data_IF_392095012032
#
_entry.id   IF_392095012032
#
_cell.length_a   1.000
_cell.length_b   1.000
_cell.length_c   1.000
_cell.angle_alpha   90.00
_cell.angle_beta   90.00
_cell.angle_gamma   90.00
#
_symmetry.space_group_name_H-M   'P 1'
#
loop_
_entity.id
_entity.type
_entity.pdbx_description
1 polymer ?
#
# COMPACT_ATOMS: atom_id res chain seq x y z
N UNK A 1 12.85 -13.13 -19.74
CA UNK A 1 12.81 -13.55 -18.61
C UNK A 1 11.27 -15.15 -18.51
N UNK A 2 10.15 -15.10 -19.09
CA UNK A 2 9.23 -15.75 -19.06
C UNK A 2 9.43 -16.99 -19.86
N UNK A 3 10.28 -16.51 -20.79
CA UNK A 3 10.61 -17.42 -22.14
C UNK A 3 11.68 -18.61 -21.75
N UNK A 4 12.57 -17.68 -20.86
CA UNK A 4 13.84 -18.82 -20.17
C UNK A 4 13.24 -19.64 -19.02
N UNK A 5 11.88 -19.20 -18.74
CA UNK A 5 11.45 -20.03 -17.83
C UNK A 5 10.62 -21.17 -18.31
N UNK A 6 9.72 -21.22 -20.00
CA UNK A 6 9.28 -21.92 -20.58
C UNK A 6 10.43 -23.08 -20.89
N UNK A 7 11.98 -22.29 -21.68
CA UNK A 7 12.41 -23.41 -22.22
C UNK A 7 13.54 -23.80 -21.06
N UNK A 8 13.39 -23.93 -19.83
CA UNK A 8 13.78 -24.41 -18.78
C UNK A 8 12.75 -25.51 -17.95
N UNK A 9 11.83 -25.72 -18.48
CA UNK A 9 10.60 -26.35 -17.65
C UNK A 9 10.30 -26.28 -16.93
N UNK A 10 10.57 -24.78 -16.03
CA UNK A 10 10.44 -24.45 -14.87
C UNK A 10 9.10 -23.48 -14.54
N UNK A 11 8.11 -23.45 -15.18
CA UNK A 11 6.56 -23.52 -15.09
C UNK A 11 6.13 -24.03 -14.05
N UNK A 12 6.12 -23.68 -13.08
CA UNK A 12 4.97 -24.23 -11.92
C UNK A 12 3.23 -24.26 -12.49
N UNK A 13 2.83 -26.17 -12.22
CA UNK A 13 1.44 -26.21 -12.69
C UNK A 13 0.24 -25.76 -11.77
N UNK A 14 0.28 -25.64 -10.57
CA UNK A 14 -0.14 -25.27 -9.61
C UNK A 14 0.58 -23.77 -8.64
N UNK A 15 0.47 -22.70 -9.68
CA UNK A 15 2.05 -21.65 -9.00
C UNK A 15 1.11 -21.37 -7.28
N UNK A 16 -0.44 -20.86 -7.36
CA UNK A 16 -1.01 -20.70 -6.27
C UNK A 16 -0.80 -21.28 -4.77
N UNK A 17 -0.64 -22.97 -5.02
CA UNK A 17 -0.70 -23.75 -3.78
C UNK A 17 1.33 -23.57 -3.83
N UNK A 18 1.51 -23.58 -4.89
CA UNK A 18 3.06 -24.14 -4.78
C UNK A 18 3.83 -22.49 -4.15
N UNK A 19 2.92 -21.20 -3.84
CA UNK A 19 3.49 -19.71 -3.23
C UNK A 19 2.98 -19.91 -1.93
N UNK A 20 1.67 -20.59 -1.53
CA UNK A 20 1.30 -20.99 0.16
C UNK A 20 2.26 -21.65 0.91
N UNK A 21 3.25 -22.50 -0.04
CA UNK A 21 3.52 -24.02 0.28
C UNK A 21 5.15 -23.23 0.83
N UNK A 22 5.25 -22.22 -0.17
CA UNK A 22 7.09 -22.18 -0.02
C UNK A 22 7.36 -21.01 0.34
N UNK A 23 6.38 -19.85 0.01
CA UNK A 23 6.98 -18.77 0.19
C UNK A 23 5.86 -18.14 1.31
N UNK A 24 5.15 -18.46 2.01
CA UNK A 24 4.19 -18.31 2.85
C UNK A 24 4.40 -16.70 4.33
N UNK A 25 5.91 -16.34 4.18
CA UNK A 25 6.34 -15.28 4.94
C UNK A 25 6.41 -14.03 4.27
N UNK A 26 6.41 -14.06 2.88
CA UNK A 26 6.48 -12.91 1.52
C UNK A 26 4.81 -12.86 1.13
N UNK A 27 4.55 -13.99 1.23
CA UNK A 27 3.23 -13.47 1.09
C UNK A 27 1.81 -12.77 2.25
N UNK A 28 2.62 -12.94 3.73
CA UNK A 28 2.26 -12.23 5.13
C UNK A 28 2.89 -11.00 4.86
N UNK A 29 3.92 -10.76 4.76
CA UNK A 29 4.71 -9.57 4.70
C UNK A 29 4.18 -8.28 3.82
N UNK A 30 3.92 -8.97 2.40
CA UNK A 30 3.51 -8.34 1.53
C UNK A 30 1.95 -7.85 1.71
N UNK A 31 1.25 -8.37 2.14
CA UNK A 31 -0.42 -8.73 2.92
C UNK A 31 -0.45 -7.07 3.82
N UNK A 32 1.02 -7.37 5.03
CA UNK A 32 1.16 -6.27 5.85
C UNK A 32 1.67 -4.95 5.62
N UNK A 33 2.26 -5.44 4.25
CA UNK A 33 3.42 -4.12 4.05
C UNK A 33 2.18 -3.17 3.60
N UNK A 34 1.02 -3.83 2.54
CA UNK A 34 0.32 -2.72 2.02
C UNK A 34 -0.96 -1.91 2.87
N UNK A 35 -0.66 -2.49 4.29
CA UNK A 35 -1.89 -1.98 5.37
C UNK A 35 -2.00 -0.16 5.68
N UNK A 36 -0.77 0.40 5.40
CA UNK A 36 -0.50 1.57 5.81
C UNK A 36 -1.00 2.72 4.21
N UNK A 37 -0.92 1.73 3.21
CA UNK A 37 -1.62 2.57 1.64
C UNK A 37 -2.86 2.19 1.78
N UNK A 38 -3.64 0.61 1.73
CA UNK A 38 -5.01 0.57 1.40
C UNK A 38 -5.83 1.10 2.37
N UNK A 39 -5.54 0.79 3.86
CA UNK A 39 -6.42 1.31 5.20
C UNK A 39 -6.99 3.30 4.68
N UNK A 40 -5.61 3.80 4.16
CA UNK A 40 -5.96 5.23 4.49
C UNK A 40 -6.40 5.91 3.08
N UNK A 41 -6.56 4.68 2.06
CA UNK A 41 -6.40 5.09 0.70
C UNK A 41 -8.73 5.04 0.65
N UNK A 42 -8.81 3.82 1.66
CA UNK A 42 -10.52 3.79 2.07
C UNK A 42 -11.12 4.54 2.66
N UNK A 43 -10.38 5.07 3.60
CA UNK A 43 -10.75 6.02 4.35
C UNK A 43 -10.97 7.57 3.83
N UNK A 44 -9.82 7.97 2.71
CA UNK A 44 -9.73 9.32 2.15
C UNK A 44 -10.69 8.72 0.84
N UNK A 45 -11.38 7.91 0.19
CA UNK A 45 -11.74 7.90 -0.40
C UNK A 45 -13.29 7.70 -0.32
N UNK A 46 -13.59 7.35 0.68
CA UNK A 46 -15.07 6.15 1.09
C UNK A 46 -15.70 6.61 2.06
N UNK A 47 -14.94 6.87 3.08
CA UNK A 47 -15.10 7.18 4.47
C UNK A 47 -15.63 8.90 5.01
N UNK A 48 -14.61 9.41 4.42
CA UNK A 48 -14.63 11.48 3.75
C UNK A 48 -15.61 11.79 3.33
N UNK A 49 -16.90 10.83 2.63
CA UNK A 49 -17.71 11.37 1.60
C UNK A 49 -19.03 11.31 2.75
N UNK A 50 -19.11 10.40 3.73
CA UNK A 50 -20.10 10.50 4.83
C UNK A 50 -19.98 10.91 5.73
N UNK A 51 -18.11 11.20 5.81
CA UNK A 51 -17.87 12.53 7.41
C UNK A 51 -18.63 13.72 6.96
N UNK A 52 -17.80 13.99 5.75
CA UNK A 52 -17.87 15.20 5.24
C UNK A 52 -19.27 16.08 4.96
N UNK A 53 -19.93 14.93 4.83
CA UNK A 53 -21.09 15.71 4.22
C UNK A 53 -22.36 15.42 4.98
N UNK A 54 -22.27 13.85 5.35
CA UNK A 54 -23.38 14.11 6.70
C UNK A 54 -23.26 14.23 7.93
N UNK A 55 -21.64 14.29 8.31
CA UNK A 55 -21.34 15.38 9.93
C UNK A 55 -20.89 16.88 9.84
N UNK A 56 -20.11 16.88 8.85
CA UNK A 56 -19.93 18.37 8.47
C UNK A 56 -20.71 19.25 7.77
N UNK A 57 -21.63 18.88 7.08
CA UNK A 57 -22.61 19.38 6.04
C UNK A 57 -22.27 20.19 5.27
N UNK A 58 -20.83 19.30 4.64
CA UNK A 58 -20.42 20.06 3.36
C UNK A 58 -20.59 19.66 1.79
N UNK A 59 -20.24 20.52 0.98
CA UNK A 59 -20.83 19.58 -0.52
C UNK A 59 -20.43 18.61 -1.16
N UNK A 60 -21.54 18.33 -1.55
CA UNK A 60 -20.46 16.71 -2.01
C UNK A 60 -20.06 17.08 -3.19
N UNK A 61 -20.31 17.71 -4.37
CA UNK A 61 -19.22 18.49 -5.43
C UNK A 61 -18.03 18.87 -4.78
N UNK A 62 -17.52 19.66 -3.64
CA UNK A 62 -16.33 19.86 -3.43
C UNK A 62 -15.36 18.62 -2.85
N UNK A 63 -15.87 17.59 -1.95
CA UNK A 63 -15.40 16.47 -1.60
C UNK A 63 -14.85 15.52 -3.47
N UNK A 64 -15.98 15.25 -4.23
CA UNK A 64 -16.00 14.87 -5.70
C UNK A 64 -14.96 15.69 -5.95
N UNK A 65 -14.84 16.77 -6.36
CA UNK A 65 -13.46 17.94 -7.20
C UNK A 65 -11.71 17.55 -6.78
N UNK A 66 -12.20 17.50 -4.76
CA UNK A 66 -10.62 17.37 -4.38
C UNK A 66 -10.69 15.99 -4.70
N UNK A 67 -11.29 15.10 -4.60
CA UNK A 67 -10.50 13.35 -5.34
C UNK A 67 -10.15 13.45 -7.11
N UNK A 68 -10.88 14.13 -7.44
CA UNK A 68 -10.40 14.34 -8.66
C UNK A 68 -9.21 14.79 -9.06
N UNK A 69 -9.12 16.22 -8.23
CA UNK A 69 -7.75 16.37 -8.08
C UNK A 69 -6.62 15.49 -7.74
N UNK A 70 -6.70 15.21 -6.53
CA UNK A 70 -5.92 14.19 -6.08
C UNK A 70 -5.59 12.86 -6.91
N UNK A 71 -6.91 12.04 -7.95
CA UNK A 71 -6.43 11.35 -9.16
C UNK A 71 -5.66 11.82 -9.84
N UNK A 72 -5.89 13.17 -10.44
CA UNK A 72 -4.69 13.90 -11.20
C UNK A 72 -3.46 13.91 -10.77
N UNK A 73 -3.22 14.40 -9.78
CA UNK A 73 -1.65 14.43 -8.91
C UNK A 73 -1.67 12.77 -9.14
N UNK A 74 -2.06 12.25 -8.98
CA UNK A 74 -1.45 10.48 -8.99
C UNK A 74 -0.54 10.52 -10.06
N UNK A 75 -1.14 10.77 -11.34
CA UNK A 75 -0.65 10.66 -12.65
C UNK A 75 0.65 11.53 -12.57
N UNK A 76 1.41 12.43 -11.56
CA UNK A 76 2.72 12.56 -11.91
C UNK A 76 3.11 12.51 -10.25
N UNK A 77 2.76 11.50 -9.64
CA UNK A 77 3.19 11.50 -8.04
C UNK A 77 3.64 9.91 -8.05
N UNK A 78 3.20 8.79 -8.84
CA UNK A 78 3.14 7.45 -8.83
C UNK A 78 4.56 7.21 -9.62
N UNK A 79 4.69 8.16 -10.74
CA UNK A 79 5.97 7.62 -11.93
C UNK A 79 7.45 8.57 -11.13
N UNK A 80 6.87 9.54 -10.62
CA UNK A 80 8.00 10.24 -9.35
C UNK A 80 8.53 9.17 -8.59
N UNK A 81 7.37 8.47 -7.95
CA UNK A 81 8.03 7.93 -6.58
C UNK A 81 8.28 6.80 -6.78
N UNK A 82 7.86 5.67 -8.23
CA UNK A 82 9.04 5.09 -8.92
C UNK A 82 9.98 5.20 -8.80
N UNK A 83 10.67 6.10 -9.68
CA UNK A 83 11.64 6.89 -10.25
C UNK A 83 12.54 7.16 -9.22
N UNK A 84 12.28 8.11 -8.15
CA UNK A 84 12.66 8.14 -6.79
C UNK A 84 12.84 6.93 -5.88
N UNK A 85 12.69 6.02 -6.09
CA UNK A 85 12.82 4.17 -5.48
C UNK A 85 14.14 4.08 -6.26
N UNK A 86 13.77 4.33 -7.26
CA UNK A 86 15.08 3.61 -8.12
C UNK A 86 16.33 4.16 -8.04
N UNK A 87 16.42 5.56 -7.35
CA UNK A 87 17.60 5.67 -7.07
C UNK A 87 18.09 5.99 -5.70
N UNK A 88 17.45 5.95 -4.67
CA UNK A 88 17.44 6.01 -3.32
C UNK A 88 17.14 4.48 -2.65
N UNK A 89 16.71 3.45 -3.14
CA UNK A 89 16.14 2.54 -2.79
C UNK A 89 14.64 2.01 -2.56
N UNK A 90 14.16 0.92 -3.05
CA UNK A 90 12.61 0.83 -3.00
C UNK A 90 12.26 0.83 -1.14
N UNK A 91 12.88 0.15 -1.26
CA UNK A 91 12.67 -0.26 0.48
C UNK A 91 12.43 1.28 1.53
N UNK A 92 13.74 2.27 1.03
CA UNK A 92 13.59 3.69 1.93
C UNK A 92 12.69 4.46 1.11
N UNK A 93 12.75 4.42 0.44
CA UNK A 93 11.18 5.14 -0.42
C UNK A 93 10.06 4.97 0.25
N UNK A 94 9.20 3.24 0.72
CA UNK A 94 8.18 2.90 0.94
C UNK A 94 8.36 3.26 2.46
N UNK A 95 9.04 3.48 3.36
CA UNK A 95 9.38 3.45 4.51
C UNK A 95 9.29 5.10 5.36
N UNK A 96 9.74 6.12 4.00
CA UNK A 96 9.43 6.84 3.91
C UNK A 96 8.08 7.73 3.81
N UNK A 97 7.33 6.96 2.73
CA UNK A 97 5.96 7.21 2.28
C UNK A 97 5.10 6.50 3.37
N UNK A 98 5.36 5.28 4.07
CA UNK A 98 4.28 5.05 5.28
C UNK A 98 4.44 5.74 6.64
N UNK A 99 5.69 6.41 7.56
CA UNK A 99 6.10 7.03 7.79
C UNK A 99 5.18 8.28 7.80
N UNK A 100 5.53 8.70 6.59
CA UNK A 100 4.76 10.04 6.21
C UNK A 100 3.08 10.38 6.37
N UNK A 101 2.49 9.11 5.68
CA UNK A 101 1.23 8.72 6.12
C UNK A 101 0.64 8.45 7.37
N UNK A 102 1.11 7.65 8.24
CA UNK A 102 0.75 7.86 9.66
C UNK A 102 1.13 9.18 10.68
N UNK A 103 1.67 10.12 9.87
CA UNK A 103 1.70 11.33 10.97
C UNK A 103 0.81 12.24 9.38
N UNK A 104 0.48 11.82 8.63
CA UNK A 104 -0.64 12.84 7.68
C UNK A 104 -1.79 12.41 7.93
N UNK A 105 -2.12 11.62 8.66
CA UNK A 105 -3.50 10.68 9.32
C UNK A 105 -4.04 11.91 10.55
N UNK A 106 -2.87 12.03 11.17
CA UNK A 106 -3.70 13.74 11.71
C UNK A 106 -3.98 14.49 11.54
N UNK A 107 -2.60 15.32 10.70
CA UNK A 107 -3.09 16.37 9.86
C UNK A 107 -4.30 16.45 9.03
N UNK A 108 -4.61 15.17 8.21
CA UNK A 108 -5.77 15.36 7.38
C UNK A 108 -6.90 15.51 8.49
N UNK A 109 -7.04 14.95 9.44
CA UNK A 109 -8.46 15.20 10.25
C UNK A 109 -8.39 16.13 11.00
N UNK A 110 -6.82 17.18 11.51
CA UNK A 110 -7.22 18.42 12.13
C UNK A 110 -7.64 19.36 10.82
N UNK A 111 -7.47 19.22 9.47
CA UNK A 111 -7.84 20.20 8.44
C UNK A 111 -9.08 19.77 8.27
N UNK A 112 -9.33 18.59 7.94
CA UNK A 112 -11.07 18.47 7.87
C UNK A 112 -11.92 18.45 9.04
N UNK A 113 -11.70 18.52 10.02
CA UNK A 113 -12.48 19.16 10.87
C UNK A 113 -12.66 20.44 11.32
N UNK A 114 -12.23 20.91 10.89
CA UNK A 114 -12.30 22.54 10.75
C UNK A 114 -13.73 23.00 9.36
N UNK A 115 -13.93 22.32 9.01
CA UNK A 115 -15.21 22.18 8.36
C UNK A 115 -15.01 23.63 7.35
N UNK A 116 -13.50 23.83 6.86
CA UNK A 116 -13.40 24.69 6.11
C UNK A 116 -13.08 24.91 4.61
N UNK A 117 -14.19 24.97 3.90
CA UNK A 117 -13.75 24.27 1.95
C UNK A 117 -12.24 23.69 1.77
N UNK A 118 -11.84 24.92 2.10
CA UNK A 118 -10.49 25.28 1.30
C UNK A 118 -9.15 24.16 2.20
N UNK A 119 -9.40 24.35 3.27
CA UNK A 119 -8.88 23.46 4.44
C UNK A 119 -9.06 21.97 3.82
N UNK A 120 -10.39 21.30 4.23
CA UNK A 120 -10.97 19.93 3.21
C UNK A 120 -10.18 19.33 1.90
N UNK A 121 -10.44 20.80 0.31
CA UNK A 121 -9.66 20.37 -0.56
C UNK A 121 -8.47 20.25 -0.28
N UNK A 122 -7.72 20.95 0.26
CA UNK A 122 -5.96 20.94 0.74
C UNK A 122 -6.10 19.34 1.16
N UNK A 123 -6.52 19.00 2.47
CA UNK A 123 -6.16 17.77 2.73
C UNK A 123 -6.32 16.86 1.68
N UNK A 124 -7.12 16.50 0.98
CA UNK A 124 -7.88 15.91 -0.03
C UNK A 124 -6.91 15.54 -0.89
N UNK A 125 -6.02 16.44 -1.29
CA UNK A 125 -5.41 16.89 -2.36
C UNK A 125 -4.04 16.33 -1.85
N UNK A 126 -3.53 17.08 -0.71
CA UNK A 126 -2.28 16.41 -0.16
C UNK A 126 -1.98 14.84 -0.03
N UNK A 127 -3.44 14.63 0.67
CA UNK A 127 -2.96 12.73 0.76
C UNK A 127 -2.60 11.91 -0.43
N UNK A 128 -2.53 12.63 -1.52
CA UNK A 128 -2.13 12.20 -2.81
C UNK A 128 -0.33 11.87 -2.60
N UNK A 129 0.27 12.66 -1.68
CA UNK A 129 1.67 12.47 -1.64
C UNK A 129 2.09 11.38 -0.78
N UNK A 130 1.96 11.38 0.52
CA UNK A 130 2.36 9.57 1.16
C UNK A 130 1.80 8.86 0.88
N UNK A 131 0.11 8.84 -0.30
CA UNK A 131 -0.23 7.56 -0.37
C UNK A 131 0.26 7.26 -2.02
N UNK A 132 0.56 8.03 -2.64
CA UNK A 132 1.35 7.34 -4.00
C UNK A 132 2.56 7.48 -3.86
N UNK A 133 3.30 7.77 -2.75
CA UNK A 133 4.94 7.76 -2.84
C UNK A 133 5.14 5.98 -2.15
N UNK A 134 4.11 5.86 -1.54
CA UNK A 134 4.04 4.32 -1.22
C UNK A 134 3.38 2.91 -2.51
N UNK A 135 2.62 3.68 -3.41
CA UNK A 135 2.05 3.28 -4.33
C UNK A 135 2.86 2.83 -5.47
N UNK A 136 3.49 3.86 -5.54
CA UNK A 136 4.65 4.12 -6.63
C UNK A 136 5.70 3.08 -6.90
N UNK A 137 6.18 2.57 -5.68
CA UNK A 137 7.09 1.55 -4.99
C UNK A 137 7.04 0.55 -4.25
N UNK A 138 5.80 0.03 -4.17
CA UNK A 138 5.11 -0.99 -3.29
C UNK A 138 4.86 -2.27 -4.43
N UNK A 139 4.67 -1.99 -5.32
CA UNK A 139 4.39 -3.05 -6.43
C UNK A 139 5.73 -4.29 -6.66
N UNK A 140 7.03 -3.29 -7.24
CA UNK A 140 8.06 -3.91 -7.20
C UNK A 140 8.59 -3.90 -6.06
N UNK A 141 8.74 -3.68 -4.96
CA UNK A 141 9.24 -4.34 -3.02
C UNK A 141 8.61 -5.19 -3.32
N UNK A 142 7.23 -6.03 -3.49
CA UNK A 142 6.31 -6.89 -3.53
C UNK A 142 7.02 -8.05 -4.37
N UNK A 143 6.90 -7.49 -5.75
CA UNK A 143 7.10 -8.16 -6.72
C UNK A 143 8.60 -8.85 -6.41
N UNK A 144 9.65 -8.44 -5.75
CA UNK A 144 11.02 -8.48 -5.85
C UNK A 144 11.36 -9.79 -4.47
N UNK A 145 10.30 -9.59 -3.46
CA UNK A 145 10.38 -10.65 -2.57
C UNK A 145 10.05 -12.24 -2.83
N UNK A 146 9.54 -12.47 -4.00
CA UNK A 146 8.77 -13.49 -4.54
C UNK A 146 9.99 -14.27 -5.55
N UNK A 147 10.41 -15.45 -5.48
CA UNK A 147 11.50 -16.08 -6.69
C UNK A 147 10.54 -15.81 -8.11
N UNK A 148 11.39 -16.07 -9.07
CA UNK A 148 10.94 -15.61 -10.47
C UNK A 148 9.80 -16.71 -10.88
N UNK A 149 9.61 -18.16 -10.87
CA UNK A 149 8.65 -18.46 -11.00
C UNK A 149 7.70 -18.27 -10.55
N UNK A 150 7.23 -17.69 -9.06
CA UNK A 150 5.83 -17.83 -8.00
C UNK A 150 5.65 -16.52 -7.88
N UNK A 151 6.56 -15.74 -8.72
CA UNK A 151 6.65 -13.72 -8.28
C UNK A 151 5.15 -13.42 -8.93
N UNK A 152 4.67 -13.95 -10.02
CA UNK A 152 3.46 -13.68 -10.40
C UNK A 152 1.55 -13.71 -9.34
N UNK A 153 1.47 -15.14 -8.88
CA UNK A 153 0.94 -15.83 -7.91
C UNK A 153 1.37 -15.33 -6.78
N UNK A 154 2.37 -14.91 -6.28
CA UNK A 154 2.97 -14.52 -4.83
C UNK A 154 2.70 -13.22 -4.49
N UNK A 155 3.24 -12.19 -5.40
CA UNK A 155 2.56 -10.86 -5.81
C UNK A 155 1.16 -10.09 -5.56
N UNK A 156 0.33 -10.89 -6.68
CA UNK A 156 -0.82 -11.02 -6.72
C UNK A 156 -1.64 -11.31 -5.22
N UNK A 157 -1.40 -12.89 -4.42
CA UNK A 157 -1.70 -13.11 -3.61
C UNK A 157 -2.06 -12.34 -1.91
N UNK A 158 -0.63 -11.69 -2.20
CA UNK A 158 -0.26 -10.70 -0.91
C UNK A 158 -0.74 -9.63 -1.26
N UNK A 159 -0.63 -8.72 -2.53
CA UNK A 159 -1.81 -7.87 -2.86
C UNK A 159 -2.75 -7.52 -2.50
N UNK A 160 -3.38 -8.40 -2.99
CA UNK A 160 -5.02 -8.68 -3.08
C UNK A 160 -5.58 -9.12 -1.15
N UNK A 161 -4.86 -10.27 -0.61
CA UNK A 161 -4.80 -9.88 0.34
C UNK A 161 -4.99 -8.74 1.58
N UNK A 162 -4.56 -7.63 1.08
CA UNK A 162 -4.49 -6.55 1.64
C UNK A 162 -5.84 -5.68 1.54
N UNK A 163 -5.98 -6.07 0.59
CA UNK A 163 -7.20 -5.06 0.28
C UNK A 163 -8.30 -5.85 1.25
N UNK A 164 -8.89 -7.33 1.39
CA UNK A 164 -9.47 -7.90 2.03
C UNK A 164 -9.51 -7.86 3.56
N UNK A 165 -8.40 -7.46 4.20
CA UNK A 165 -8.54 -7.60 5.44
C UNK A 165 -7.92 -6.11 6.03
N UNK A 166 -7.39 -5.23 5.09
CA UNK A 166 -7.01 -3.89 5.67
C UNK A 166 -7.92 -2.37 5.28
N UNK A 167 -7.98 -2.82 3.93
CA UNK A 167 -8.63 -1.87 3.35
C UNK A 167 -10.36 -1.85 2.93
N UNK A 168 -10.87 -3.05 2.94
CA UNK A 168 -12.56 -3.27 2.67
C UNK A 168 -12.92 -2.82 3.89
N UNK A 169 -12.46 -3.38 5.06
CA UNK A 169 -13.02 -2.70 6.38
C UNK A 169 -12.97 -1.49 6.95
N UNK A 170 -11.97 -0.72 6.80
CA UNK A 170 -11.34 0.37 6.97
C UNK A 170 -12.61 1.19 6.80
N UNK A 171 -13.32 1.59 5.59
CA UNK A 171 -14.46 2.53 6.12
C UNK A 171 -15.85 2.18 7.37
N UNK A 172 -15.77 0.78 7.43
CA UNK A 172 -16.44 0.26 8.58
C UNK A 172 -15.80 0.76 10.16
N UNK A 173 -14.68 0.38 10.02
CA UNK A 173 -13.96 0.39 11.22
C UNK A 173 -13.80 1.92 11.62
N UNK A 174 -13.65 2.70 10.43
CA UNK A 174 -13.88 4.50 10.94
C UNK A 174 -15.01 4.87 11.60
N UNK A 175 -16.18 4.37 10.67
CA UNK A 175 -17.38 4.77 10.99
C UNK A 175 -17.96 4.29 12.32
N UNK A 176 -17.14 3.18 12.66
CA UNK A 176 -17.44 2.35 13.99
C UNK A 176 -16.90 3.15 14.95
N UNK A 177 -14.96 3.73 14.89
CA UNK A 177 -14.62 5.15 16.02
C UNK A 177 -15.20 5.89 15.68
N UNK A 178 -15.74 6.29 14.97
CA UNK A 178 -16.59 7.90 14.98
C UNK A 178 -17.81 7.38 15.46
N UNK A 179 -18.46 6.78 15.50
CA UNK A 179 -19.69 6.49 16.01
C UNK A 179 -19.27 6.56 17.73
N UNK A 180 -18.46 5.84 18.09
CA UNK A 180 -18.10 5.48 19.70
C UNK A 180 -17.71 6.73 20.62
N UNK A 181 -16.78 7.56 19.74
CA UNK A 181 -15.99 8.27 20.03
C UNK A 181 -16.55 10.19 19.50
N UNK A 182 -17.51 9.89 18.64
CA UNK A 182 -17.44 11.63 18.18
C UNK A 182 -16.81 12.26 17.39
N UNK A 183 -15.12 11.48 17.43
CA UNK A 183 -13.90 12.30 17.21
C UNK A 183 -13.21 11.45 16.10
N UNK A 184 -12.54 12.64 15.15
CA UNK A 184 -12.14 11.54 14.24
C UNK A 184 -10.22 11.36 15.14
N UNK A 185 -10.41 11.39 16.05
CA UNK A 185 -8.58 11.12 16.60
C UNK A 185 -8.76 10.03 16.43
N UNK A 186 -9.42 8.93 16.85
CA UNK A 186 -9.16 7.03 16.63
C UNK A 186 -9.09 6.89 15.39
N UNK A 187 -9.63 7.53 14.48
CA UNK A 187 -9.38 7.08 12.84
C UNK A 187 -8.14 7.44 12.85
N UNK A 188 -7.40 8.64 13.15
CA UNK A 188 -6.04 9.13 13.23
C UNK A 188 -4.89 8.15 13.31
N UNK A 189 -5.28 7.93 14.87
CA UNK A 189 -4.59 6.78 15.59
C UNK A 189 -4.75 5.47 14.95
N UNK A 190 -5.80 4.75 14.45
CA UNK A 190 -5.83 3.04 13.70
C UNK A 190 -5.13 3.72 12.16
N UNK A 191 -5.10 4.92 11.63
CA UNK A 191 -3.82 4.74 10.40
C UNK A 191 -2.22 4.90 11.01
N UNK A 192 -2.34 5.68 12.04
CA UNK A 192 -1.04 5.49 12.33
C UNK A 192 -0.56 4.11 12.80
N UNK A 193 -1.38 3.41 13.26
CA UNK A 193 -1.16 1.59 13.74
C UNK A 193 -1.44 1.02 12.19
N UNK A 194 -1.90 1.67 11.33
CA UNK A 194 -1.40 1.08 9.93
C UNK A 194 -0.19 0.70 9.60
N UNK A 195 0.42 2.37 9.75
CA UNK A 195 1.93 2.63 9.51
C UNK A 195 2.83 2.10 10.22
N UNK A 196 2.91 1.72 11.03
CA UNK A 196 3.50 0.88 12.14
C UNK A 196 3.64 -0.28 12.11
N UNK A 197 2.63 -0.81 11.30
CA UNK A 197 2.29 -2.48 10.85
C UNK A 197 3.27 -2.70 9.75
N UNK A 198 2.87 -1.56 8.66
CA UNK A 198 3.65 -1.52 7.25
C UNK A 198 4.98 -1.36 7.90
N UNK A 199 5.57 -0.18 8.38
CA UNK A 199 6.56 0.29 8.77
C UNK A 199 7.72 -1.41 8.92
N UNK A 200 6.92 -2.03 10.12
CA UNK A 200 7.45 -3.51 10.64
C UNK A 200 7.57 -4.40 9.60
N UNK A 201 6.32 -4.26 8.70
CA UNK A 201 6.74 -5.45 7.58
C UNK A 201 7.90 -5.11 6.64
N UNK A 202 7.80 -3.84 6.29
CA UNK A 202 8.98 -3.18 5.37
C UNK A 202 10.04 -3.27 5.79
N UNK A 203 10.74 -3.70 7.14
CA UNK A 203 11.96 -3.78 7.85
C UNK A 203 12.28 -5.30 7.45
N UNK A 204 11.58 -5.96 7.93
CA UNK A 204 11.73 -7.97 7.38
C UNK A 204 11.68 -7.79 5.99
N UNK A 205 11.08 -7.27 4.77
CA UNK A 205 11.00 -7.58 3.70
C UNK A 205 12.97 -7.41 3.03
N UNK A 206 13.02 -8.54 2.21
CA UNK A 206 14.10 -7.58 1.51
C UNK A 206 14.23 -6.67 0.71
N UNK A 207 16.07 -6.02 0.26
CA UNK A 207 15.61 -4.75 -0.89
C UNK A 207 16.41 -5.31 -1.43
N UNK A 208 16.12 -5.39 -2.97
CA UNK A 208 16.93 -5.95 -4.01
C UNK A 208 17.11 -4.75 -5.26
N UNK A 209 16.93 -3.61 -4.33
CA UNK A 209 17.31 -2.53 -5.13
C UNK A 209 18.66 -2.35 -5.96
N UNK A 210 18.35 -2.60 -7.54
CA UNK A 210 19.94 -2.36 -8.58
C UNK A 210 20.44 -3.85 -8.60
N UNK A 211 20.09 -5.09 -7.97
CA UNK A 211 20.44 -6.10 -8.03
C UNK A 211 20.21 -7.23 -8.99
N UNK A 212 20.77 -7.96 -9.59
CA UNK A 212 20.15 -9.12 -10.39
C UNK A 212 19.83 -10.36 -9.98
N UNK A 213 18.09 -10.02 -9.71
CA UNK A 213 17.18 -10.77 -8.82
C UNK A 213 17.44 -12.57 -9.59
N UNK A 214 17.90 -12.63 -10.88
CA UNK A 214 17.59 -13.57 -11.06
C UNK A 214 18.35 -14.53 -10.87
N UNK A 215 19.91 -14.28 -9.98
CA UNK A 215 20.43 -15.08 -9.58
C UNK A 215 21.05 -15.17 -7.79
N UNK A 216 20.32 -13.98 -7.36
CA UNK A 216 20.10 -14.12 -5.98
C UNK A 216 19.03 -14.83 -5.36
N UNK A 217 17.66 -15.15 -6.13
CA UNK A 217 16.94 -16.10 -5.64
C UNK A 217 17.47 -17.57 -5.32
N UNK A 218 18.64 -18.07 -6.43
CA UNK A 218 18.65 -19.49 -6.48
C UNK A 218 19.54 -19.42 -4.62
N UNK A 219 20.26 -18.56 -4.62
CA UNK A 219 21.01 -18.94 -3.09
C UNK A 219 20.37 -18.79 -2.00
N UNK A 220 19.12 -17.93 -2.12
CA UNK A 220 18.13 -17.68 -0.90
C UNK A 220 17.14 -19.06 -0.45
N UNK A 221 16.55 -19.60 -1.54
CA UNK A 221 16.26 -20.55 -1.49
C UNK A 221 16.88 -22.26 -2.23
N UNK A 222 17.65 -22.75 -1.23
CA UNK A 222 18.35 -23.60 -2.00
C UNK A 222 17.43 -24.90 -2.25
N UNK A 223 16.30 -25.14 -1.10
CA UNK A 223 15.25 -26.14 -1.15
C UNK A 223 14.23 -25.89 -2.53
N UNK A 224 14.12 -24.71 -2.88
CA UNK A 224 13.57 -24.52 -4.51
C UNK A 224 14.50 -25.29 -5.72
N UNK A 225 14.65 -26.44 -5.39
CA UNK A 225 15.49 -27.27 -6.08
C UNK A 225 15.31 -26.97 -7.64
N UNK A 226 15.87 -26.24 -8.29
CA UNK A 226 15.96 -26.26 -9.82
C UNK A 226 15.68 -27.87 -10.17
N UNK A 227 14.66 -28.67 -10.29
CA UNK A 227 14.73 -30.16 -10.88
C UNK A 227 15.13 -29.87 -12.15
N UNK A 228 16.38 -29.76 -12.70
CA UNK A 228 17.13 -30.06 -13.76
C UNK A 228 16.24 -30.91 -14.44
#
# INVERSE_FOLDING_TARGET
>A
MFQQLLDKKKVERTPIIEVIKKQPKEIILSALLRTSEQAPAFIFNTFIFAYAVDTLHMSQNLILSGVMVMACVAFITIPLSGHLSDRIGRRKTYLIGAASMGLFGFLYFAMVDTAIPTAVFIAIVLSAIPAYLQYGTEAALIAEAFTPQLRYSGSSLGYHLASVFSGGPAPLIATALFAKYQSSHPISIYIAACAVVSLASAAFMPDYTGKDISMEYDDRHPDVTIVL
#
